data_IF_676425376974
#
_entry.id   IF_676425376974
#
_cell.length_a   1.000
_cell.length_b   1.000
_cell.length_c   1.000
_cell.angle_alpha   90.00
_cell.angle_beta   90.00
_cell.angle_gamma   90.00
#
_symmetry.space_group_name_H-M   'P 1'
#
loop_
_entity.id
_entity.type
_entity.pdbx_description
1 polymer ?
#
# COMPACT_ATOMS: atom_id res chain seq x y z
N UNK A 1 7.21 11.32 -25.06
CA UNK A 1 5.99 10.15 -24.46
C UNK A 1 5.06 10.06 -23.40
N UNK A 2 3.97 10.29 -23.94
CA UNK A 2 2.74 10.99 -23.12
C UNK A 2 2.40 9.55 -22.30
N UNK A 3 1.26 9.52 -21.33
CA UNK A 3 0.68 8.29 -20.53
C UNK A 3 0.03 7.61 -21.01
N UNK A 4 -0.24 7.62 -22.46
CA UNK A 4 -1.30 6.84 -23.54
C UNK A 4 0.24 5.94 -23.56
N UNK A 5 1.27 6.94 -24.29
CA UNK A 5 2.48 5.72 -24.73
C UNK A 5 2.66 4.71 -23.84
N UNK A 6 3.20 5.24 -22.16
CA UNK A 6 3.26 4.55 -21.29
C UNK A 6 2.31 3.02 -20.87
N UNK A 7 1.57 3.22 -20.81
CA UNK A 7 0.13 2.48 -20.80
C UNK A 7 0.55 1.41 -21.53
N UNK A 8 0.26 1.77 -23.28
CA UNK A 8 0.61 0.68 -24.30
C UNK A 8 1.43 0.06 -23.79
N UNK A 9 3.12 1.08 -23.71
CA UNK A 9 4.14 -0.16 -23.61
C UNK A 9 3.71 -0.50 -22.05
N UNK A 10 2.94 -0.56 -21.11
CA UNK A 10 2.93 -1.35 -19.90
C UNK A 10 1.92 -2.44 -20.37
N UNK A 11 1.33 -2.82 -21.75
CA UNK A 11 0.42 -3.42 -21.67
C UNK A 11 1.39 -4.49 -22.67
N UNK A 12 2.42 -4.16 -23.00
CA UNK A 12 3.03 -5.11 -23.67
C UNK A 12 4.25 -6.13 -22.96
N UNK A 13 4.14 -5.51 -21.78
CA UNK A 13 4.64 -6.43 -20.92
C UNK A 13 4.30 -8.18 -20.39
N UNK A 14 5.17 -8.59 -20.06
CA UNK A 14 4.75 -10.31 -19.27
C UNK A 14 6.09 -9.96 -18.01
N UNK A 15 5.23 -11.39 -17.59
CA UNK A 15 6.16 -12.07 -16.31
C UNK A 15 7.56 -12.49 -16.75
N UNK A 16 8.49 -12.71 -16.43
CA UNK A 16 9.66 -13.24 -17.00
C UNK A 16 9.84 -14.60 -16.10
N UNK A 17 10.69 -15.64 -16.46
CA UNK A 17 10.57 -17.03 -16.05
C UNK A 17 11.18 -16.65 -14.47
N UNK A 18 12.63 -15.81 -13.84
CA UNK A 18 12.86 -15.55 -13.21
C UNK A 18 12.05 -14.76 -11.79
N UNK A 19 10.89 -14.13 -12.47
CA UNK A 19 9.64 -13.49 -12.13
C UNK A 19 9.00 -14.75 -11.46
N UNK A 20 8.35 -15.57 -12.21
CA UNK A 20 7.35 -16.43 -11.80
C UNK A 20 8.02 -17.42 -11.29
N UNK A 21 9.00 -17.48 -11.12
CA UNK A 21 9.98 -18.97 -10.07
C UNK A 21 9.79 -18.21 -8.73
N UNK A 22 10.85 -16.79 -8.69
CA UNK A 22 10.41 -15.74 -7.28
C UNK A 22 8.87 -16.02 -7.26
N UNK A 23 7.80 -15.79 -7.44
CA UNK A 23 6.57 -15.83 -7.19
C UNK A 23 6.23 -17.20 -6.65
N UNK A 24 6.51 -18.04 -7.14
CA UNK A 24 6.20 -19.59 -6.84
C UNK A 24 7.34 -20.04 -5.21
N UNK A 25 7.82 -18.95 -5.17
CA UNK A 25 9.04 -19.47 -3.99
C UNK A 25 8.31 -18.85 -2.51
N UNK A 26 7.27 -17.68 -3.05
CA UNK A 26 6.56 -16.95 -1.34
C UNK A 26 5.52 -17.66 -1.22
N UNK A 27 5.39 -17.83 -0.10
CA UNK A 27 4.71 -19.39 0.49
C UNK A 27 3.01 -19.14 0.29
N UNK A 28 2.36 -17.76 0.39
CA UNK A 28 1.34 -16.99 0.17
C UNK A 28 0.92 -16.65 -1.15
N UNK A 29 1.46 -17.19 -1.60
CA UNK A 29 1.26 -17.06 -3.55
C UNK A 29 0.95 -18.59 -3.84
N UNK A 30 0.11 -18.67 -4.39
CA UNK A 30 -0.66 -20.04 -4.77
C UNK A 30 -0.02 -20.41 -6.16
N UNK A 31 0.86 -21.48 -6.41
CA UNK A 31 1.28 -22.40 -7.71
C UNK A 31 0.20 -21.72 -8.85
N UNK A 32 -1.26 -21.74 -9.00
CA UNK A 32 -1.53 -22.52 -10.15
C UNK A 32 -2.05 -20.30 -10.52
N UNK A 33 -2.23 -19.43 -9.28
CA UNK A 33 -2.19 -18.25 -9.34
C UNK A 33 -1.00 -17.70 -10.22
N UNK A 34 0.41 -17.85 -9.90
CA UNK A 34 1.86 -18.42 -10.94
C UNK A 34 1.72 -18.41 -12.17
N UNK A 35 0.47 -19.68 -12.25
CA UNK A 35 0.55 -20.39 -13.37
C UNK A 35 -0.27 -19.41 -14.53
N UNK A 36 -1.34 -18.67 -14.13
CA UNK A 36 -1.52 -17.97 -14.93
C UNK A 36 -0.97 -16.56 -15.16
N UNK A 37 -0.30 -15.92 -14.17
CA UNK A 37 0.00 -15.29 -14.18
C UNK A 37 1.57 -15.08 -15.61
N UNK A 38 1.63 -16.53 -15.39
CA UNK A 38 2.57 -16.66 -16.67
C UNK A 38 1.58 -16.30 -18.31
N UNK A 39 0.63 -16.50 -18.06
CA UNK A 39 -0.12 -16.38 -19.43
C UNK A 39 -0.58 -15.00 -19.57
N UNK A 40 -1.04 -13.98 -18.47
CA UNK A 40 -1.52 -12.69 -18.09
C UNK A 40 -0.59 -11.78 -19.03
N UNK A 41 -1.62 -11.03 -19.51
CA UNK A 41 -1.33 -9.65 -20.04
C UNK A 41 -2.02 -8.55 -19.71
N UNK A 42 -1.81 -7.29 -19.43
CA UNK A 42 -2.52 -6.28 -19.48
C UNK A 42 -2.85 -5.78 -20.68
N UNK A 43 -4.05 -5.51 -21.41
CA UNK A 43 -4.83 -4.97 -22.33
C UNK A 43 -5.17 -3.77 -22.41
N UNK A 44 -4.77 -2.84 -22.96
CA UNK A 44 -5.32 -1.46 -23.54
C UNK A 44 -6.89 -1.42 -23.46
N UNK A 45 -7.73 -2.37 -23.47
CA UNK A 45 -9.30 -2.38 -24.37
C UNK A 45 -10.00 -2.15 -23.12
N UNK A 46 -9.11 -2.57 -21.82
CA UNK A 46 -9.80 -2.14 -20.60
C UNK A 46 -9.37 -0.48 -19.90
N UNK A 47 -8.73 0.09 -20.48
CA UNK A 47 -8.25 1.38 -19.98
C UNK A 47 -8.58 2.22 -20.81
N UNK A 48 -8.92 3.61 -20.45
CA UNK A 48 -9.68 4.47 -21.21
C UNK A 48 -8.64 5.87 -20.71
N UNK A 49 -8.55 6.53 -21.67
CA UNK A 49 -7.70 7.79 -21.08
C UNK A 49 -8.14 8.90 -21.77
N UNK A 50 -8.88 10.12 -21.27
CA UNK A 50 -9.77 10.97 -21.87
C UNK A 50 -8.90 12.25 -21.14
N UNK A 51 -8.67 13.38 -22.00
CA UNK A 51 -8.59 14.64 -22.04
C UNK A 51 -9.52 15.18 -21.61
N UNK A 52 -9.31 16.27 -21.01
CA UNK A 52 -10.60 16.80 -20.18
C UNK A 52 -10.66 18.58 -20.85
N UNK A 53 -11.75 19.14 -21.06
CA UNK A 53 -11.26 20.98 -21.57
C UNK A 53 -10.57 21.79 -20.72
N UNK A 54 -11.25 21.29 -19.90
CA UNK A 54 -10.20 21.80 -18.42
C UNK A 54 -8.62 21.85 -18.28
N UNK A 55 -8.00 20.49 -19.02
CA UNK A 55 -6.56 20.29 -18.84
C UNK A 55 -6.51 19.40 -17.90
N UNK A 56 -7.61 18.70 -17.42
CA UNK A 56 -7.50 17.35 -16.00
C UNK A 56 -7.50 16.12 -17.46
N UNK A 57 -7.38 14.71 -16.96
CA UNK A 57 -7.41 13.48 -17.49
C UNK A 57 -8.62 12.99 -16.43
N UNK A 58 -9.14 12.28 -17.46
CA UNK A 58 -10.19 11.17 -16.74
C UNK A 58 -9.48 9.75 -17.39
N UNK A 59 -9.35 9.00 -16.41
CA UNK A 59 -8.62 7.82 -16.78
C UNK A 59 -9.91 6.74 -15.96
N UNK A 60 -10.53 5.72 -16.71
CA UNK A 60 -11.20 4.66 -16.37
C UNK A 60 -10.71 3.27 -16.53
N UNK A 61 -10.81 2.58 -15.73
CA UNK A 61 -10.42 0.80 -15.81
C UNK A 61 -11.45 0.37 -15.64
N UNK A 62 -12.16 -0.41 -16.97
CA UNK A 62 -13.39 -1.41 -16.88
C UNK A 62 -13.35 -2.81 -17.75
N UNK A 63 -13.73 -3.16 -17.03
CA UNK A 63 -13.34 -4.97 -17.57
C UNK A 63 -13.83 -5.89 -16.38
N UNK A 64 -13.27 -7.42 -16.91
CA UNK A 64 -13.04 -8.61 -15.72
C UNK A 64 -12.09 -8.53 -14.55
N UNK A 65 -12.81 -8.15 -12.93
CA UNK A 65 -12.01 -7.63 -11.97
C UNK A 65 -10.35 -8.44 -12.99
N UNK A 66 -10.55 -9.90 -12.43
CA UNK A 66 -8.93 -10.51 -12.87
C UNK A 66 -8.03 -9.80 -13.84
N UNK A 67 -8.60 -9.39 -15.18
CA UNK A 67 -7.69 -8.28 -15.92
C UNK A 67 -7.71 -6.72 -15.42
N UNK A 68 -8.45 -6.20 -14.77
CA UNK A 68 -8.15 -4.95 -14.08
C UNK A 68 -7.52 -4.80 -12.97
N UNK A 69 -7.56 -5.38 -12.00
CA UNK A 69 -6.52 -5.23 -10.47
C UNK A 69 -5.23 -4.91 -10.65
N UNK A 70 -4.85 -5.43 -11.65
CA UNK A 70 -3.46 -4.95 -11.76
C UNK A 70 -2.68 -3.74 -12.46
N UNK A 71 -4.14 -2.55 -12.91
CA UNK A 71 -3.76 -1.38 -13.07
C UNK A 71 -3.18 -0.51 -12.19
N UNK A 72 -3.82 -0.48 -11.15
CA UNK A 72 -4.22 0.66 -10.43
C UNK A 72 -2.64 1.23 -9.75
N UNK A 73 -2.00 0.44 -9.64
CA UNK A 73 -0.31 0.33 -9.37
C UNK A 73 0.58 1.27 -9.93
N UNK A 74 0.80 0.50 -11.44
CA UNK A 74 1.30 0.77 -12.90
C UNK A 74 1.07 2.11 -13.11
N UNK A 75 -0.06 2.17 -13.08
CA UNK A 75 -0.77 3.63 -14.09
C UNK A 75 -0.46 4.72 -13.00
N UNK A 76 -0.96 4.47 -11.32
CA UNK A 76 -0.45 5.93 -10.56
C UNK A 76 0.81 5.84 -10.93
N UNK A 77 1.57 5.12 -11.25
CA UNK A 77 3.20 5.55 -10.97
C UNK A 77 3.43 6.19 -12.22
N UNK A 78 3.18 5.53 -13.19
CA UNK A 78 3.02 6.20 -14.91
C UNK A 78 2.84 7.84 -14.50
N UNK A 79 1.22 7.81 -14.21
CA UNK A 79 0.98 9.26 -13.85
C UNK A 79 1.68 9.93 -13.45
N UNK A 80 2.49 9.39 -12.01
CA UNK A 80 3.36 10.65 -11.72
C UNK A 80 4.30 10.75 -12.27
N UNK A 81 5.34 9.92 -12.69
CA UNK A 81 6.67 9.76 -13.70
C UNK A 81 6.45 11.08 -14.53
N UNK A 82 5.44 10.98 -15.44
CA UNK A 82 5.20 11.91 -16.20
C UNK A 82 4.98 12.95 -15.85
N UNK A 83 4.00 12.97 -14.83
CA UNK A 83 3.76 14.54 -14.50
C UNK A 83 5.18 15.02 -14.20
N UNK A 84 6.22 14.65 -13.35
CA UNK A 84 6.83 15.40 -12.76
C UNK A 84 8.04 15.53 -14.02
N UNK A 85 8.38 14.70 -15.09
CA UNK A 85 9.19 14.78 -16.11
C UNK A 85 8.72 16.02 -16.90
N UNK A 86 7.24 16.41 -16.56
CA UNK A 86 7.04 17.52 -17.28
C UNK A 86 6.76 19.07 -16.73
N UNK A 87 6.76 18.67 -15.04
CA UNK A 87 6.59 19.87 -14.85
C UNK A 87 8.05 20.19 -14.05
N UNK A 88 9.10 19.21 -13.62
CA UNK A 88 10.75 19.20 -13.37
C UNK A 88 11.15 19.24 -13.88
N UNK A 89 11.67 20.03 -15.15
CA UNK A 89 12.93 19.52 -16.09
C UNK A 89 14.00 19.71 -15.61
N UNK A 90 14.47 20.05 -14.77
CA UNK A 90 15.64 18.92 -13.37
C UNK A 90 15.39 18.72 -11.79
N UNK A 91 15.38 17.63 -12.29
CA UNK A 91 14.72 17.19 -10.42
C UNK A 91 15.99 17.18 -9.69
N UNK A 92 15.67 18.04 -8.09
CA UNK A 92 16.92 18.02 -7.26
C UNK A 92 17.07 16.71 -6.76
N UNK A 93 18.12 15.82 -7.39
CA UNK A 93 18.28 14.94 -6.53
C UNK A 93 19.59 14.78 -5.93
N UNK A 94 20.55 15.89 -5.55
CA UNK A 94 20.96 16.39 -4.31
C UNK A 94 20.09 16.47 -3.25
N UNK A 95 19.13 17.20 -3.41
CA UNK A 95 18.39 17.79 -1.88
C UNK A 95 17.74 16.44 -2.05
N UNK A 96 17.12 15.54 -2.56
CA UNK A 96 16.23 14.48 -2.26
C UNK A 96 17.05 13.42 -1.54
N UNK A 97 18.65 13.23 -1.48
CA UNK A 97 19.40 12.46 -1.50
C UNK A 97 19.45 13.15 0.60
N UNK A 98 19.89 14.46 0.29
CA UNK A 98 20.00 15.06 1.77
C UNK A 98 19.08 15.22 2.57
N UNK A 99 17.55 14.93 2.04
CA UNK A 99 16.28 14.58 2.81
C UNK A 99 16.22 13.06 3.69
N UNK A 100 16.83 12.16 1.93
CA UNK A 100 16.86 10.82 2.76
C UNK A 100 17.88 10.53 3.83
N UNK A 101 19.08 11.17 3.45
CA UNK A 101 20.26 11.07 4.59
C UNK A 101 19.54 11.76 6.15
N UNK A 102 19.00 12.89 6.35
CA UNK A 102 18.30 13.01 7.26
C UNK A 102 17.28 12.33 7.87
N UNK A 103 16.64 11.60 7.41
CA UNK A 103 15.82 10.66 7.45
C UNK A 103 16.08 9.25 8.18
N UNK A 104 17.42 8.93 7.37
CA UNK A 104 17.89 7.79 7.88
C UNK A 104 19.02 8.09 9.40
N UNK A 105 18.97 9.54 9.43
CA UNK A 105 20.00 9.96 10.81
C UNK A 105 18.70 9.78 11.95
N UNK A 106 17.73 10.31 11.73
CA UNK A 106 16.51 10.28 12.51
C UNK A 106 16.37 8.75 13.09
N UNK A 107 15.98 7.73 12.09
CA UNK A 107 16.04 6.40 12.56
C UNK A 107 16.90 5.79 13.23
N UNK A 108 18.43 6.12 13.27
CA UNK A 108 19.22 5.80 13.60
C UNK A 108 19.61 5.66 15.44
N UNK A 109 18.68 7.32 15.55
CA UNK A 109 18.44 7.30 17.14
C UNK A 109 18.88 6.65 18.11
N UNK A 110 18.59 6.99 19.35
CA UNK A 110 19.40 6.48 20.47
C UNK A 110 17.30 5.99 21.09
N UNK A 111 17.22 5.02 21.42
CA UNK A 111 16.62 4.24 21.34
C UNK A 111 15.31 3.62 20.49
N UNK A 112 15.81 3.58 19.12
CA UNK A 112 15.14 3.58 18.15
C UNK A 112 15.50 2.33 17.11
N UNK A 113 16.34 1.19 18.34
CA UNK A 113 17.02 0.01 17.12
C UNK A 113 15.50 -1.25 16.84
N UNK A 114 14.68 -0.88 17.72
CA UNK A 114 13.25 -2.00 16.78
C UNK A 114 12.69 -1.14 16.30
N UNK A 115 12.32 0.11 16.20
CA UNK A 115 11.54 0.42 14.90
C UNK A 115 11.61 0.07 13.26
N UNK A 116 11.00 -0.33 13.13
CA UNK A 116 10.96 -0.96 11.68
C UNK A 116 9.97 0.03 10.65
N UNK A 117 10.41 0.07 9.29
CA UNK A 117 9.94 0.80 8.34
C UNK A 117 9.85 -0.08 7.04
N UNK A 118 8.73 0.05 6.79
CA UNK A 118 8.50 -0.67 5.10
C UNK A 118 7.94 0.50 3.81
N UNK A 119 8.88 0.34 2.58
CA UNK A 119 8.46 0.98 1.57
C UNK A 119 6.66 0.72 1.18
N UNK A 120 5.96 1.11 1.05
CA UNK A 120 4.44 1.16 0.63
C UNK A 120 4.58 2.81 -0.65
N UNK A 121 5.89 2.86 -1.12
CA UNK A 121 5.81 4.36 -1.85
C UNK A 121 5.50 3.90 -3.94
N UNK A 122 5.47 2.79 -4.36
CA UNK A 122 5.69 2.65 -5.71
C UNK A 122 4.36 3.22 -6.67
N UNK A 123 3.44 3.45 -6.10
CA UNK A 123 1.67 4.29 -6.92
C UNK A 123 2.12 5.87 -6.88
N UNK A 124 3.22 6.39 -5.93
CA UNK A 124 3.08 8.01 -6.11
C UNK A 124 4.92 7.91 -6.37
N UNK A 125 5.60 7.14 -6.57
CA UNK A 125 6.58 7.50 -6.72
C UNK A 125 7.13 8.74 -7.68
N UNK A 126 8.44 9.53 -7.12
CA UNK A 126 8.95 10.31 -8.03
C UNK A 126 9.28 9.74 -9.48
N UNK A 127 10.08 8.58 -9.47
CA UNK A 127 10.47 8.05 -10.90
C UNK A 127 10.75 6.78 -10.54
N UNK A 128 10.82 5.51 -11.50
CA UNK A 128 11.34 4.23 -11.31
C UNK A 128 12.92 4.43 -10.65
N UNK A 129 13.66 5.55 -11.17
CA UNK A 129 15.38 4.87 -10.75
C UNK A 129 15.05 5.82 -9.43
N UNK A 130 14.90 7.17 -9.20
CA UNK A 130 14.76 7.43 -7.61
C UNK A 130 14.12 6.54 -6.82
N UNK A 131 13.18 5.83 -7.29
CA UNK A 131 12.55 4.97 -5.70
C UNK A 131 13.53 3.83 -5.81
N UNK A 132 14.22 3.01 -6.71
CA UNK A 132 15.23 2.19 -6.87
C UNK A 132 16.73 2.70 -5.92
N UNK A 133 16.69 3.80 -6.20
CA UNK A 133 18.44 4.41 -5.15
C UNK A 133 17.82 4.37 -3.45
N UNK A 134 16.90 4.77 -3.54
CA UNK A 134 16.39 4.75 -2.26
C UNK A 134 16.00 3.86 -1.62
N UNK A 135 15.42 2.79 -2.00
CA UNK A 135 15.26 1.09 -1.34
C UNK A 135 16.44 0.46 -1.21
N UNK A 136 17.79 1.05 -2.44
CA UNK A 136 19.22 0.72 -2.15
C UNK A 136 19.81 1.32 -1.02
N UNK A 137 19.73 2.38 -0.94
CA UNK A 137 20.45 3.57 0.33
C UNK A 137 19.45 2.65 1.41
N UNK A 138 18.54 2.45 1.88
CA UNK A 138 17.71 2.06 2.67
C UNK A 138 18.18 0.90 3.40
N UNK A 139 18.26 -0.51 2.08
CA UNK A 139 18.50 -1.46 2.50
C UNK A 139 20.44 -1.46 3.39
N UNK A 140 21.27 -0.37 2.78
CA UNK A 140 22.54 -0.37 2.74
C UNK A 140 22.99 -0.11 3.89
N UNK A 141 22.11 0.88 4.55
CA UNK A 141 22.18 1.80 5.59
C UNK A 141 21.44 1.23 6.67
N UNK A 142 20.03 0.88 6.95
CA UNK A 142 19.35 0.39 7.92
C UNK A 142 19.48 -1.21 7.91
N UNK A 143 20.03 -1.50 7.08
CA UNK A 143 19.47 -3.78 7.00
C UNK A 143 18.46 -3.84 7.11
N UNK A 144 17.91 -5.03 6.68
CA UNK A 144 16.62 -5.64 6.44
C UNK A 144 16.33 -6.45 8.06
N UNK A 145 17.58 -7.11 9.04
CA UNK A 145 17.24 -7.74 10.13
C UNK A 145 17.18 -9.34 9.49
N UNK A 146 17.27 -9.69 8.11
CA UNK A 146 17.00 -11.12 7.62
C UNK A 146 18.87 -11.25 7.98
N UNK A 147 18.36 -12.95 8.64
CA UNK A 147 19.75 -13.39 9.35
C UNK A 147 20.16 -14.46 7.83
N UNK A 148 19.61 -14.32 6.98
CA UNK A 148 19.89 -15.45 5.82
C UNK A 148 21.65 -14.91 5.55
N UNK A 149 22.73 -16.47 5.21
CA UNK A 149 23.99 -15.79 4.41
C UNK A 149 23.51 -14.80 3.19
N UNK A 150 24.66 -13.91 3.21
CA UNK A 150 24.21 -13.12 2.44
C UNK A 150 23.28 -11.57 2.51
N UNK A 151 22.73 -11.75 3.34
CA UNK A 151 21.70 -11.14 3.42
C UNK A 151 22.49 -9.02 4.38
N UNK A 152 21.95 -7.91 3.95
CA UNK A 152 22.78 -6.89 4.68
C UNK A 152 23.07 -6.49 6.13
N UNK A 153 24.26 -6.37 6.15
CA UNK A 153 24.27 -6.51 7.32
C UNK A 153 24.02 -4.78 8.05
N UNK A 154 22.99 -4.86 8.99
CA UNK A 154 22.98 -3.38 9.55
C UNK A 154 21.65 -3.76 10.68
N UNK A 155 20.88 -2.35 11.38
CA UNK A 155 20.38 -2.48 12.32
C UNK A 155 18.80 -3.17 12.74
N UNK A 156 18.93 -4.11 11.27
CA UNK A 156 17.61 -4.19 11.05
C UNK A 156 16.00 -3.44 11.04
N UNK A 157 16.23 -2.57 10.52
CA UNK A 157 14.83 -1.53 10.92
C UNK A 157 14.41 -1.40 9.45
N UNK A 158 14.77 -1.89 8.44
CA UNK A 158 14.02 -1.56 6.64
C UNK A 158 13.99 -2.97 6.88
N UNK A 159 12.06 -3.09 7.07
CA UNK A 159 11.13 -4.64 6.82
C UNK A 159 11.30 -4.93 5.41
N UNK A 160 11.17 -4.45 4.26
CA UNK A 160 11.16 -4.66 3.41
C UNK A 160 10.15 -3.26 2.43
N UNK A 161 9.96 -4.02 0.87
CA UNK A 161 9.18 -2.78 0.48
C UNK A 161 7.77 -4.11 -0.44
N UNK A 162 6.70 -2.98 -0.79
CA UNK A 162 5.48 -3.21 -0.93
C UNK A 162 5.79 -3.69 -2.93
N UNK A 163 7.44 -3.70 -3.53
CA UNK A 163 7.48 -3.47 -4.67
C UNK A 163 7.71 -4.97 -4.92
N UNK A 164 7.48 -6.15 -5.29
CA UNK A 164 7.69 -7.41 -5.57
C UNK A 164 9.02 -7.62 -6.16
N UNK A 165 9.16 -7.03 -7.75
CA UNK A 165 10.46 -6.62 -8.12
C UNK A 165 11.53 -6.08 -7.65
N UNK A 166 11.31 -5.48 -6.74
CA UNK A 166 12.25 -4.65 -5.76
C UNK A 166 13.11 -5.29 -4.69
N UNK A 167 11.73 -6.38 -4.24
CA UNK A 167 11.99 -6.99 -3.14
C UNK A 167 12.98 -8.44 -3.80
N UNK A 168 12.36 -8.73 -4.79
CA UNK A 168 13.46 -9.84 -5.34
C UNK A 168 14.55 -9.39 -5.67
N UNK A 169 15.35 -8.46 -6.64
CA UNK A 169 15.97 -7.97 -6.97
C UNK A 169 16.98 -7.27 -5.87
N UNK A 170 16.49 -6.75 -4.17
CA UNK A 170 17.16 -6.06 -3.52
C UNK A 170 17.58 -7.45 -2.45
N UNK A 171 16.66 -8.65 -2.56
CA UNK A 171 16.97 -9.68 -1.99
C UNK A 171 16.38 -9.51 -0.11
N UNK A 172 15.07 -8.62 -0.68
CA UNK A 172 14.20 -8.37 0.33
C UNK A 172 12.89 -8.69 1.02
N UNK A 173 12.58 -8.48 1.98
CA UNK A 173 10.68 -9.30 2.09
C UNK A 173 10.50 -8.46 1.23
N UNK A 174 9.20 -8.95 0.71
CA UNK A 174 7.91 -8.67 -0.02
C UNK A 174 6.60 -7.99 0.93
N UNK A 175 6.42 -7.09 1.11
CA UNK A 175 5.47 -6.92 2.13
C UNK A 175 4.34 -6.52 1.16
N UNK A 176 3.40 -6.76 2.09
CA UNK A 176 2.05 -6.52 1.47
C UNK A 176 0.44 -7.03 2.16
N UNK A 177 -0.10 -6.09 2.34
CA UNK A 177 -1.70 -6.08 2.98
C UNK A 177 -2.85 -6.10 2.45
N UNK A 178 -4.15 -6.01 2.91
CA UNK A 178 -5.53 -6.89 2.16
C UNK A 178 -5.91 -5.22 1.93
N UNK A 179 -6.08 -4.92 0.25
CA UNK A 179 -6.20 -3.50 -0.47
C UNK A 179 -7.97 -3.32 -0.05
N UNK A 180 -7.75 -1.81 -0.41
CA UNK A 180 -9.25 -1.41 -0.26
C UNK A 180 -10.15 -2.11 -1.05
N UNK A 181 -9.65 -1.96 -2.84
CA UNK A 181 -10.47 -2.67 -3.91
C UNK A 181 -10.86 -4.33 -3.64
N UNK A 182 -9.92 -4.70 -2.55
CA UNK A 182 -10.65 -5.90 -1.92
C UNK A 182 -11.86 -6.08 -1.49
N UNK A 183 -12.11 -5.42 -0.64
CA UNK A 183 -13.31 -4.83 0.77
C UNK A 183 -14.32 -4.64 -0.23
N UNK A 184 -13.77 -3.75 -1.01
CA UNK A 184 -15.13 -2.61 -1.74
C UNK A 184 -15.70 -3.95 -2.83
N UNK A 185 -15.09 -4.88 -4.03
CA UNK A 185 -15.76 -5.81 -4.18
C UNK A 185 -16.36 -6.63 -3.60
N UNK A 186 -16.12 -7.10 -2.33
CA UNK A 186 -16.99 -7.86 -1.41
C UNK A 186 -18.28 -7.20 -1.11
N UNK A 187 -18.61 -5.99 -1.31
CA UNK A 187 -19.76 -5.09 -1.54
C UNK A 187 -21.06 -5.76 -2.37
N UNK A 188 -20.27 -6.42 -3.23
CA UNK A 188 -21.64 -6.70 -4.62
C UNK A 188 -20.87 -7.98 -4.64
N UNK A 189 -19.85 -9.06 -3.92
CA UNK A 189 -20.07 -10.18 -4.26
C UNK A 189 -20.14 -11.15 -3.30
N UNK A 190 -20.15 -10.05 -1.88
CA UNK A 190 -20.82 -10.92 -0.29
C UNK A 190 -22.30 -11.13 -0.59
N UNK A 191 -23.56 -11.90 0.05
CA UNK A 191 -24.66 -12.36 0.19
C UNK A 191 -24.86 -10.88 0.50
N UNK A 192 -24.59 -9.87 0.92
CA UNK A 192 -25.71 -8.77 1.98
C UNK A 192 -24.35 -7.94 1.80
N UNK A 193 -24.84 -6.81 1.92
CA UNK A 193 -23.72 -5.28 1.61
C UNK A 193 -23.63 -5.35 3.14
N UNK A 194 -24.54 -5.47 4.08
CA UNK A 194 -24.45 -4.93 5.84
C UNK A 194 -23.30 -6.04 6.12
N UNK A 195 -23.08 -7.55 5.65
CA UNK A 195 -22.34 -8.68 5.90
C UNK A 195 -21.01 -8.71 5.28
N UNK A 196 -20.67 -7.57 4.10
CA UNK A 196 -19.41 -7.50 3.56
C UNK A 196 -18.29 -7.79 3.75
N UNK A 197 -17.96 -6.97 5.07
CA UNK A 197 -17.13 -7.13 5.64
C UNK A 197 -16.34 -7.96 6.42
N UNK A 198 -17.50 -8.88 6.94
CA UNK A 198 -17.12 -9.95 7.79
C UNK A 198 -17.04 -11.08 6.36
N UNK A 199 -17.75 -11.07 5.34
CA UNK A 199 -17.30 -11.98 4.38
C UNK A 199 -16.03 -11.76 3.68
N UNK A 200 -15.63 -10.36 3.58
CA UNK A 200 -14.20 -10.37 3.22
C UNK A 200 -13.06 -10.85 4.14
N UNK A 201 -13.31 -10.59 5.59
CA UNK A 201 -12.89 -11.28 6.13
C UNK A 201 -12.46 -13.04 6.15
N UNK A 202 -14.12 -13.34 5.97
CA UNK A 202 -13.70 -14.79 6.54
C UNK A 202 -13.04 -15.94 5.12
N UNK A 203 -13.03 -14.86 3.35
CA UNK A 203 -12.51 -15.38 2.59
C UNK A 203 -11.09 -14.87 2.55
N UNK A 204 -10.63 -13.77 3.20
CA UNK A 204 -9.77 -13.91 2.95
C UNK A 204 -8.62 -14.77 3.76
N UNK A 205 -8.86 -14.93 5.31
CA UNK A 205 -8.68 -16.27 6.52
C UNK A 205 -8.47 -17.43 5.26
N UNK A 206 -9.61 -17.87 4.67
CA UNK A 206 -9.92 -19.37 3.64
C UNK A 206 -8.95 -19.51 2.55
N UNK A 207 -8.12 -18.29 2.57
CA UNK A 207 -7.34 -18.14 0.86
C UNK A 207 -5.72 -17.90 1.76
N UNK A 208 -5.65 -17.51 2.77
CA UNK A 208 -4.03 -17.24 3.29
C UNK A 208 -4.21 -18.14 4.23
N UNK A 209 -4.68 -18.36 5.04
CA UNK A 209 -4.62 -19.81 6.11
C UNK A 209 -3.80 -19.24 7.18
N UNK A 210 -4.21 -18.10 7.49
CA UNK A 210 -3.17 -17.74 8.68
C UNK A 210 -1.76 -16.57 7.52
N UNK A 211 -1.60 -16.39 7.04
CA UNK A 211 -0.61 -15.47 6.08
C UNK A 211 -1.20 -14.48 5.50
N UNK A 212 -0.33 -13.40 5.77
CA UNK A 212 -1.45 -12.29 5.37
C UNK A 212 -2.31 -11.67 6.77
N UNK A 213 -2.01 -12.00 7.70
CA UNK A 213 -3.09 -11.56 8.95
C UNK A 213 -3.41 -9.98 9.04
N UNK A 214 -2.91 -9.16 8.23
CA UNK A 214 -3.42 -8.14 8.74
C UNK A 214 -4.66 -7.25 8.00
N UNK A 215 -6.02 -7.32 9.11
CA UNK A 215 -6.96 -6.51 8.77
C UNK A 215 -6.99 -4.99 8.34
N UNK A 216 -7.53 -4.81 7.25
CA UNK A 216 -7.97 -2.81 6.79
C UNK A 216 -9.42 -2.92 7.54
N UNK A 217 -8.40 -1.65 7.84
CA UNK A 217 -10.25 -1.43 9.22
C UNK A 217 -10.65 0.36 8.67
N UNK A 218 -10.18 0.52 7.68
CA UNK A 218 -11.07 2.12 7.20
C UNK A 218 -11.93 1.94 6.21
N UNK A 219 -12.57 0.77 5.21
CA UNK A 219 -13.59 0.68 4.09
C UNK A 219 -14.37 1.18 4.31
N UNK A 220 -14.90 0.76 5.62
CA UNK A 220 -16.34 0.99 6.06
C UNK A 220 -15.82 2.11 7.46
N UNK A 221 -15.42 2.60 7.78
CA UNK A 221 -15.08 3.36 8.80
C UNK A 221 -14.45 2.31 10.24
N UNK A 222 -14.03 2.81 11.33
CA UNK A 222 -13.59 2.01 12.46
C UNK A 222 -14.57 1.87 13.33
N UNK A 223 -15.56 2.80 13.39
CA UNK A 223 -16.29 2.26 14.05
C UNK A 223 -17.63 0.77 13.22
N UNK A 224 -17.61 0.62 12.28
CA UNK A 224 -18.12 -0.37 11.54
C UNK A 224 -16.75 -1.69 11.49
N UNK A 225 -15.79 -1.25 11.50
CA UNK A 225 -14.93 -2.04 11.76
C UNK A 225 -14.60 -2.86 13.10
N UNK A 226 -14.80 -2.27 13.76
CA UNK A 226 -14.76 -2.85 15.89
C UNK A 226 -16.55 -3.48 15.68
N UNK A 227 -17.48 -2.82 15.00
CA UNK A 227 -18.31 -4.01 15.33
C UNK A 227 -18.31 -5.33 14.56
N UNK A 228 -17.87 -5.04 13.60
CA UNK A 228 -17.49 -6.46 12.42
C UNK A 228 -16.45 -7.83 12.86
N UNK A 229 -15.41 -7.10 13.76
CA UNK A 229 -14.19 -7.33 14.18
C UNK A 229 -14.11 -7.79 15.53
N UNK A 230 -15.15 -9.00 15.88
CA UNK A 230 -15.35 -9.72 16.70
C UNK A 230 -14.39 -10.47 17.30
N UNK A 231 -14.54 -11.12 18.47
CA UNK A 231 -13.63 -12.05 18.81
C UNK A 231 -12.94 -13.29 18.47
N UNK A 232 -13.92 -13.55 17.36
CA UNK A 232 -13.41 -14.92 16.29
C UNK A 232 -11.94 -14.12 15.29
N UNK A 233 -12.33 -12.43 14.70
CA UNK A 233 -11.22 -11.91 14.09
C UNK A 233 -10.20 -11.45 14.93
N UNK A 234 -10.86 -11.15 16.12
CA UNK A 234 -9.40 -10.81 17.11
C UNK A 234 -8.51 -11.74 17.05
N UNK A 235 -9.15 -12.95 17.38
CA UNK A 235 -7.82 -14.13 17.24
C UNK A 235 -7.15 -14.67 16.07
N UNK A 236 -7.67 -14.71 15.31
CA UNK A 236 -7.35 -15.48 14.10
C UNK A 236 -6.96 -14.55 13.36
N UNK A 237 -6.93 -13.06 13.18
CA UNK A 237 -5.76 -11.89 12.48
C UNK A 237 -4.93 -11.66 13.36
N UNK A 238 -3.76 -11.22 12.67
CA UNK A 238 -2.04 -11.44 13.79
C UNK A 238 -2.42 -9.65 13.87
N UNK A 239 -3.31 -8.76 13.26
CA UNK A 239 -3.34 -7.10 13.39
C UNK A 239 -4.27 -6.78 12.62
N UNK A 240 -4.38 -5.19 12.80
CA UNK A 240 -4.70 -4.55 11.65
C UNK A 240 -3.93 -3.18 11.30
N UNK A 241 -4.73 -3.12 10.21
CA UNK A 241 -3.27 -1.68 9.80
C UNK A 241 -4.97 -0.35 9.65
N UNK A 242 -4.26 1.19 10.14
CA UNK A 242 -4.63 2.49 9.88
C UNK A 242 -4.44 2.71 8.15
N UNK A 243 -5.09 3.32 7.69
CA UNK A 243 -5.17 4.02 6.63
C UNK A 243 -5.93 4.91 6.32
N UNK A 244 -6.38 5.65 7.17
CA UNK A 244 -6.98 6.76 7.59
C UNK A 244 -7.27 7.68 8.59
N UNK A 245 -7.55 8.63 9.02
CA UNK A 245 -8.05 9.28 10.05
C UNK A 245 -6.94 9.55 11.26
N UNK A 246 -7.01 9.65 12.49
CA UNK A 246 -6.18 9.96 13.78
C UNK A 246 -5.74 8.96 13.95
N UNK A 247 -3.93 8.50 13.54
CA UNK A 247 -3.46 7.13 13.97
C UNK A 247 -3.14 6.85 15.54
N UNK A 248 -3.46 7.91 16.39
CA UNK A 248 -2.96 7.64 17.63
C UNK A 248 -4.91 7.63 18.07
N UNK A 249 -5.63 8.52 18.20
CA UNK A 249 -7.22 7.58 18.40
C UNK A 249 -7.16 6.24 17.99
N UNK A 250 -7.39 5.85 16.68
CA UNK A 250 -7.28 4.59 16.33
C UNK A 250 -6.67 3.61 16.92
N UNK A 251 -5.20 3.82 17.15
CA UNK A 251 -4.52 2.84 17.74
C UNK A 251 -5.12 2.50 19.51
N UNK A 252 -5.25 3.48 19.90
CA UNK A 252 -6.33 3.58 21.39
C UNK A 252 -7.57 2.71 21.21
N UNK A 253 -8.28 2.82 20.24
CA UNK A 253 -9.20 2.48 20.41
C UNK A 253 -9.15 1.01 20.12
N UNK A 254 -8.54 0.13 19.27
CA UNK A 254 -7.97 -1.01 19.05
C UNK A 254 -7.38 -1.65 19.48
N UNK A 255 -6.72 -1.24 20.50
CA UNK A 255 -6.11 -1.53 21.88
C UNK A 255 -6.94 -1.81 23.01
N UNK A 256 -7.86 -1.18 23.06
CA UNK A 256 -9.13 -1.38 23.93
C UNK A 256 -10.29 -2.28 23.41
N UNK A 257 -10.19 -2.68 22.33
CA UNK A 257 -11.02 -3.46 21.59
C UNK A 257 -10.21 -4.81 21.54
N UNK A 258 -9.10 -5.01 21.49
CA UNK A 258 -8.67 -6.37 22.12
C UNK A 258 -8.45 -6.34 23.58
N UNK A 259 -8.66 -5.70 23.88
CA UNK A 259 -9.22 -5.53 25.88
C UNK A 259 -10.19 -6.40 26.37
N UNK A 260 -11.07 -5.21 25.34
CA UNK A 260 -12.31 -5.85 25.25
C UNK A 260 -12.96 -7.35 25.25
N UNK A 261 -12.07 -7.62 24.01
CA UNK A 261 -12.31 -9.10 23.70
C UNK A 261 -11.23 -10.40 24.27
N UNK A 262 -10.62 -9.95 25.45
CA UNK A 262 -9.62 -10.81 26.01
C UNK A 262 -8.47 -11.25 25.39
N UNK A 263 -7.94 -10.55 24.06
CA UNK A 263 -6.90 -10.85 23.39
C UNK A 263 -5.66 -9.70 23.71
N UNK A 264 -4.78 -10.46 24.04
CA UNK A 264 -3.43 -9.98 24.66
C UNK A 264 -2.83 -9.28 23.52
N UNK A 265 -3.04 -7.89 23.22
CA UNK A 265 -2.39 -7.00 22.42
C UNK A 265 -1.11 -7.22 22.48
N UNK A 266 -0.51 -7.67 23.19
CA UNK A 266 1.61 -7.52 22.89
C UNK A 266 1.17 -8.83 21.60
N UNK A 267 0.37 -9.59 21.59
CA UNK A 267 0.28 -10.32 20.75
C UNK A 267 -0.24 -10.18 19.55
N UNK A 268 -0.75 -8.71 18.99
CA UNK A 268 -1.31 -8.40 18.17
C UNK A 268 -0.13 -6.98 17.60
N UNK A 269 -0.16 -6.44 15.99
CA UNK A 269 0.62 -5.93 15.33
C UNK A 269 -0.29 -4.64 14.52
N UNK A 270 0.02 -3.50 14.84
CA UNK A 270 -0.62 -2.13 14.43
C UNK A 270 0.22 -1.78 13.31
N UNK A 271 -0.08 -1.96 12.15
CA UNK A 271 0.15 -1.32 11.35
C UNK A 271 -0.41 0.20 10.58
N UNK A 272 0.25 1.28 10.78
CA UNK A 272 0.25 2.40 10.23
C UNK A 272 1.25 2.79 9.04
N UNK A 273 0.28 3.39 8.22
CA UNK A 273 0.44 3.17 6.97
C UNK A 273 -0.20 4.74 6.15
N UNK A 274 -1.02 5.72 6.28
CA UNK A 274 -1.39 6.81 6.29
C UNK A 274 -0.47 7.90 6.22
N UNK A 275 -0.48 8.67 5.04
CA UNK A 275 1.03 10.15 5.42
C UNK A 275 1.25 9.99 6.36
N UNK A 276 2.07 8.65 6.70
CA UNK A 276 3.60 9.12 7.23
C UNK A 276 4.73 9.60 6.70
N UNK A 277 5.34 10.31 8.15
CA UNK A 277 6.44 11.16 7.69
C UNK A 277 7.57 10.18 8.84
N UNK A 278 8.54 10.21 8.85
CA UNK A 278 9.74 9.41 9.69
C UNK A 278 9.72 10.19 11.11
N UNK A 279 9.00 11.62 11.42
CA UNK A 279 9.24 12.13 12.40
C UNK A 279 7.67 11.46 13.35
N UNK A 280 6.68 11.31 12.46
CA UNK A 280 5.24 11.07 13.23
C UNK A 280 5.83 9.23 12.86
N UNK A 281 6.37 8.86 12.34
CA UNK A 281 6.39 7.02 12.57
C UNK A 281 6.93 7.17 13.65
N UNK A 282 8.27 8.37 14.32
CA UNK A 282 8.85 8.12 15.71
C UNK A 282 7.82 8.31 16.32
N UNK A 283 6.85 9.34 17.06
CA UNK A 283 5.92 9.70 17.72
C UNK A 283 5.05 8.61 17.90
N UNK A 284 4.66 8.33 16.95
CA UNK A 284 3.47 6.55 16.76
C UNK A 284 4.03 5.67 17.66
N UNK A 285 5.69 5.52 17.36
CA UNK A 285 6.55 4.52 17.79
C UNK A 285 6.61 4.38 19.55
N UNK A 286 6.69 5.55 19.74
CA UNK A 286 7.19 6.02 21.21
C UNK A 286 6.29 5.71 21.72
N UNK A 287 4.45 6.21 21.26
CA UNK A 287 3.28 6.12 21.88
C UNK A 287 2.94 4.47 22.52
N UNK A 288 3.20 3.74 21.51
CA UNK A 288 2.81 2.41 21.37
C UNK A 288 3.72 1.48 21.68
N UNK A 289 5.01 1.92 21.75
CA UNK A 289 6.03 0.23 21.77
C UNK A 289 5.91 -0.36 23.50
N UNK A 290 6.33 -1.25 23.39
CA UNK A 290 5.77 -2.51 23.97
C UNK A 290 4.05 -2.47 24.83
N UNK A 291 3.27 -2.06 23.90
CA UNK A 291 1.55 -2.13 24.10
C UNK A 291 1.72 -3.28 23.31
N UNK A 292 2.25 -3.15 22.28
CA UNK A 292 1.64 -3.98 21.13
C UNK A 292 2.95 -4.54 20.06
N UNK A 293 3.08 -5.17 19.13
CA UNK A 293 3.67 -5.21 18.22
C UNK A 293 3.87 -4.26 16.63
N UNK A 294 4.63 -2.96 16.20
CA UNK A 294 4.66 -2.28 15.59
C UNK A 294 4.83 -2.44 13.91
N UNK A 295 4.29 -1.72 13.15
CA UNK A 295 5.22 -1.57 11.50
C UNK A 295 4.65 -0.43 11.25
N UNK A 296 5.31 0.10 10.13
CA UNK A 296 5.28 1.20 9.44
C UNK A 296 5.45 1.09 8.55
N UNK A 297 4.22 1.49 7.33
CA UNK A 297 4.25 1.57 5.96
C UNK A 297 4.60 2.80 5.29
N UNK A 298 5.66 3.26 5.02
CA UNK A 298 5.90 4.84 4.44
C UNK A 298 6.09 4.90 2.89
N UNK A 299 4.88 5.68 2.02
CA UNK A 299 5.27 5.53 0.95
C UNK A 299 5.51 6.94 0.17
N UNK A 300 5.03 8.38 -0.07
CA UNK A 300 5.68 9.50 -0.51
C UNK A 300 7.04 10.11 0.18
N UNK A 301 6.59 9.93 1.61
CA UNK A 301 7.52 10.54 2.04
C UNK A 301 8.90 9.59 1.82
N UNK A 302 9.41 8.65 1.34
CA UNK A 302 10.71 8.07 0.91
C UNK A 302 10.56 8.12 -0.15
N UNK A 303 9.21 8.04 -1.05
CA UNK A 303 9.70 7.89 -2.66
C UNK A 303 9.31 9.08 -3.53
N UNK A 304 9.04 10.18 -3.29
CA UNK A 304 8.94 11.16 -3.56
C UNK A 304 8.86 12.82 -2.47
N UNK A 305 9.74 12.75 -2.46
CA UNK A 305 10.63 13.73 -1.20
C UNK A 305 11.42 14.59 -1.57
N UNK A 306 11.73 15.41 -3.04
CA UNK A 306 13.02 15.75 -3.75
C UNK A 306 12.65 17.26 -3.31
N UNK A 307 11.95 17.87 -2.41
CA UNK A 307 11.66 19.25 -2.09
C UNK A 307 11.08 19.36 -1.33
N UNK A 308 10.40 21.09 -1.52
CA UNK A 308 9.59 21.25 -0.65
C UNK A 308 8.37 22.66 -1.28
N UNK A 309 6.95 22.18 -1.49
CA UNK A 309 6.49 23.36 -1.98
C UNK A 309 6.62 25.12 -1.56
N UNK A 310 6.96 25.67 -2.98
CA UNK A 310 5.75 25.69 -4.13
C UNK A 310 6.66 24.29 -5.22
N UNK A 311 8.23 24.18 -5.05
CA UNK A 311 8.66 23.84 -6.00
C UNK A 311 8.68 21.80 -6.50
N UNK A 312 7.91 21.59 -5.14
CA UNK A 312 8.42 20.03 -5.21
C UNK A 312 6.79 20.00 -4.68
N UNK A 313 5.83 19.17 -5.04
CA UNK A 313 4.90 18.81 -4.50
C UNK A 313 4.25 17.43 -4.99
N UNK A 314 4.14 16.19 -3.87
CA UNK A 314 3.76 15.09 -4.47
C UNK A 314 2.20 15.22 -4.67
N UNK A 315 1.99 14.47 -6.09
CA UNK A 315 0.48 14.45 -6.74
C UNK A 315 -0.35 13.68 -5.41
N UNK A 316 -1.38 14.17 -5.31
CA UNK A 316 -2.84 13.39 -4.32
C UNK A 316 -3.40 12.63 -5.16
N UNK A 317 -3.40 11.43 -6.42
CA UNK A 317 -4.07 10.49 -7.03
C UNK A 317 -4.39 9.54 -6.48
N UNK A 318 -5.39 9.29 -6.71
CA UNK A 318 -6.15 7.85 -6.67
C UNK A 318 -7.01 6.79 -7.40
N UNK A 319 -6.36 6.15 -7.63
CA UNK A 319 -7.92 4.90 -8.63
C UNK A 319 -8.55 4.33 -7.32
N UNK A 320 -9.68 4.33 -7.59
CA UNK A 320 -10.76 3.65 -7.06
C UNK A 320 -11.45 2.52 -7.63
N UNK A 321 -11.92 1.75 -7.29
CA UNK A 321 -13.48 0.94 -7.49
C UNK A 321 -14.75 1.55 -7.13
N UNK A 322 -15.66 1.84 -8.43
CA UNK A 322 -17.04 2.29 -8.02
C UNK A 322 -18.15 1.73 -7.90
N UNK A 323 -17.52 0.31 -9.30
CA UNK A 323 -18.74 -0.47 -9.58
C UNK A 323 -18.10 -1.61 -9.64
N UNK A 324 -19.10 -2.91 -8.93
CA UNK A 324 -18.30 -3.92 -9.13
C UNK A 324 -19.80 -4.67 -9.83
N UNK A 325 -19.77 -6.00 -10.63
CA UNK A 325 -21.19 -6.44 -10.99
C UNK A 325 -22.15 -5.33 -11.25
N UNK A 326 -22.14 -4.22 -11.67
CA UNK A 326 -23.21 -3.52 -12.03
C UNK A 326 -23.90 -2.55 -11.03
N UNK A 327 -23.10 -3.18 -9.65
CA UNK A 327 -23.49 -2.53 -8.34
C UNK A 327 -22.47 -1.59 -7.92
N UNK A 328 -22.81 0.09 -7.10
CA UNK A 328 -22.29 0.76 -7.04
C UNK A 328 -21.53 0.35 -5.52
N UNK A 329 -20.19 0.41 -5.46
CA UNK A 329 -19.43 0.20 -4.28
C UNK A 329 -18.17 1.23 -4.00
N UNK A 330 -18.09 1.42 -2.99
CA UNK A 330 -17.40 2.55 -2.02
C UNK A 330 -16.42 2.41 -1.22
N UNK A 331 -15.82 3.27 -1.01
CA UNK A 331 -14.62 3.46 0.50
C UNK A 331 -15.45 4.94 1.57
N UNK A 332 -15.70 4.44 2.85
CA UNK A 332 -16.05 5.47 3.11
C UNK A 332 -15.11 6.23 3.81
N UNK A 333 -14.04 5.85 4.58
CA UNK A 333 -12.53 6.18 5.15
C UNK A 333 -13.25 7.38 6.24
N UNK A 334 -12.19 7.11 7.43
CA UNK A 334 -12.80 7.71 8.48
C UNK A 334 -12.14 9.63 8.58
N UNK A 335 -11.51 9.73 7.76
CA UNK A 335 -11.60 10.94 7.17
C UNK A 335 -12.30 11.65 6.49
N UNK A 336 -13.70 12.60 6.96
CA UNK A 336 -14.86 12.83 6.28
C UNK A 336 -14.28 14.16 5.17
N UNK A 337 -13.19 13.95 4.23
CA UNK A 337 -12.96 14.37 3.57
C UNK A 337 -13.11 14.08 1.85
N UNK A 338 -14.37 13.56 1.97
CA UNK A 338 -15.22 12.44 0.40
C UNK A 338 -15.74 13.76 -0.24
N UNK A 339 -15.09 14.23 -1.56
CA UNK A 339 -15.78 14.06 -2.86
C UNK A 339 -16.50 12.94 -2.62
N UNK A 340 -17.90 13.32 -2.25
CA UNK A 340 -18.92 12.61 -2.57
C UNK A 340 -18.69 12.73 -4.26
N UNK A 341 -18.44 12.28 -5.09
CA UNK A 341 -19.22 11.78 -6.66
C UNK A 341 -20.06 12.33 -6.93
N UNK A 342 -20.86 13.14 -7.44
CA UNK A 342 -22.43 13.70 -7.71
C UNK A 342 -23.21 12.65 -7.71
N UNK A 343 -24.23 12.48 -6.55
CA UNK A 343 -25.28 11.50 -6.51
C UNK A 343 -25.88 11.40 -8.07
N UNK A 344 -25.94 10.22 -8.86
CA UNK A 344 -26.95 9.58 -9.61
C UNK A 344 -28.33 11.02 -10.02
N UNK A 345 -28.83 11.68 -8.87
CA UNK A 345 -29.73 12.35 -8.85
C UNK A 345 -29.60 13.47 -9.62
N UNK A 346 -28.06 14.43 -9.33
CA UNK A 346 -27.68 15.56 -10.19
C UNK A 346 -27.70 15.50 -11.75
N UNK A 347 -27.61 14.15 -12.84
CA UNK A 347 -27.17 13.97 -14.16
C UNK A 347 -28.80 13.86 -14.62
#
# INVERSE_FOLDING_TARGET
MCIRDRIRSLCSLHFQDAELAYLRSLRFIKSDFVDFLGLFRLNEKYITVVPQHNGEIDITIRGPWLHTILFEIPVLAIINEVYFRNTQKVPDFPEGRRRLDAKIALLQGEGLSDLKIADYGTRRRFSRAWHEEVLRVLVARLGTGDRRPGAPAGPGQFAGTSNVLYAMKLGVTPLGTMAHEYLQACQALGPRLRDSQVFGFEMWAKEYRGDLGIALSDVYGMSAFLRDFDLYFCKLFDGARHDSGDPFAWGERLLDHYRKNRVDPLTKTLIFSDALTIPRTIELYQQFRGRCQLAFGIGTNLTNDLGSPPAHEPLQVVIKMTRCNDQPVAKLSDTCLLYTSPSPRDS
#
